data_IF_807609653954
#
_entry.id   IF_807609653954
#
_cell.length_a   1.000
_cell.length_b   1.000
_cell.length_c   1.000
_cell.angle_alpha   90.00
_cell.angle_beta   90.00
_cell.angle_gamma   90.00
#
_symmetry.space_group_name_H-M   'P 1'
#
loop_
_entity.id
_entity.type
_entity.pdbx_description
1 polymer ?
#
# COMPACT_ATOMS: atom_id res chain seq x y z
N UNK A 1 -28.64 50.88 16.37
CA UNK A 1 -27.47 49.31 16.19
C UNK A 1 -27.72 48.78 15.38
N UNK A 2 -26.90 48.45 14.43
CA UNK A 2 -27.68 47.44 13.20
C UNK A 2 -27.45 46.07 12.99
N UNK A 3 -28.43 45.51 13.17
CA UNK A 3 -28.61 43.79 13.40
C UNK A 3 -27.92 43.48 12.33
N UNK A 4 -27.90 44.07 10.50
CA UNK A 4 -26.83 43.38 9.93
C UNK A 4 -25.68 42.87 10.25
N UNK A 5 -25.25 44.31 10.46
CA UNK A 5 -23.46 43.92 10.96
C UNK A 5 -23.01 42.93 11.80
N UNK A 6 -24.05 42.56 13.14
CA UNK A 6 -23.68 41.50 13.77
C UNK A 6 -23.85 40.33 13.12
N UNK A 7 -25.11 40.21 11.89
CA UNK A 7 -25.12 39.02 11.47
C UNK A 7 -24.39 38.88 10.56
N UNK A 8 -23.07 39.87 10.14
CA UNK A 8 -22.23 39.56 8.95
C UNK A 8 -21.10 38.83 9.87
N UNK A 9 -20.71 39.53 11.16
CA UNK A 9 -19.60 39.07 12.07
C UNK A 9 -20.35 37.36 12.68
N UNK A 10 -20.87 37.21 12.85
CA UNK A 10 -21.29 35.80 13.18
C UNK A 10 -21.06 34.78 11.83
N UNK A 11 -21.32 34.94 10.74
CA UNK A 11 -20.76 34.30 9.81
C UNK A 11 -19.43 34.48 9.51
N UNK A 12 -18.68 35.42 10.00
CA UNK A 12 -17.57 34.94 9.88
C UNK A 12 -16.54 34.22 10.88
N UNK A 13 -17.61 34.07 11.98
CA UNK A 13 -16.75 33.01 13.18
C UNK A 13 -17.79 32.13 13.02
N UNK A 14 -17.71 31.39 11.58
CA UNK A 14 -18.55 30.07 11.57
C UNK A 14 -17.06 29.17 11.16
N UNK A 15 -16.62 27.96 12.02
CA UNK A 15 -15.55 27.53 11.10
C UNK A 15 -16.09 26.74 10.16
N UNK A 16 -15.66 26.99 9.21
CA UNK A 16 -15.44 25.92 8.01
C UNK A 16 -14.75 24.56 8.24
N UNK A 17 -15.79 24.29 9.62
CA UNK A 17 -14.75 23.01 9.67
C UNK A 17 -16.47 22.52 10.40
N UNK A 18 -17.01 21.91 8.45
CA UNK A 18 -17.83 20.60 8.73
C UNK A 18 -17.11 19.30 7.86
N UNK A 19 -16.57 18.51 9.05
CA UNK A 19 -16.10 17.70 8.48
C UNK A 19 -16.69 16.93 7.24
N UNK A 20 -15.94 16.71 5.78
CA UNK A 20 -16.53 16.17 4.76
C UNK A 20 -16.93 14.89 4.49
N UNK A 21 -18.28 15.13 4.48
CA UNK A 21 -19.58 13.95 4.22
C UNK A 21 -18.63 12.83 5.05
N UNK A 22 -19.07 11.94 5.64
CA UNK A 22 -18.76 10.76 5.66
C UNK A 22 -17.94 9.69 5.06
N UNK A 23 -16.62 9.52 5.31
CA UNK A 23 -15.93 8.89 4.48
C UNK A 23 -16.56 7.44 3.72
N UNK A 24 -16.43 7.61 2.47
CA UNK A 24 -17.13 6.26 1.63
C UNK A 24 -16.91 5.12 2.39
N UNK A 25 -17.49 4.10 2.86
CA UNK A 25 -17.39 2.76 3.22
C UNK A 25 -15.93 2.40 3.10
N UNK A 26 -15.52 1.93 4.37
CA UNK A 26 -14.01 1.39 4.23
C UNK A 26 -13.93 0.59 3.05
N UNK A 27 -13.85 0.68 1.65
CA UNK A 27 -14.06 0.09 0.66
C UNK A 27 -13.16 -1.32 0.42
N UNK A 28 -11.70 -1.27 0.85
CA UNK A 28 -10.93 -2.42 1.07
C UNK A 28 -11.17 -3.31 2.59
N UNK A 29 -12.57 -2.71 3.24
CA UNK A 29 -12.82 -4.20 3.90
C UNK A 29 -13.87 -4.96 2.99
N UNK A 30 -14.47 -4.52 1.84
CA UNK A 30 -15.24 -5.59 0.80
C UNK A 30 -14.25 -6.42 0.64
N UNK A 31 -14.03 -7.79 1.03
CA UNK A 31 -12.80 -8.78 0.52
C UNK A 31 -12.72 -8.72 -0.68
N UNK A 32 -14.05 -8.55 -1.93
CA UNK A 32 -13.82 -8.88 -3.48
C UNK A 32 -13.01 -7.53 -4.08
N UNK A 33 -12.74 -6.35 -2.92
CA UNK A 33 -11.71 -5.46 -3.38
C UNK A 33 -10.43 -5.88 -3.44
N UNK A 34 -10.32 -6.17 -2.34
CA UNK A 34 -8.78 -6.47 -2.21
C UNK A 34 -7.83 -7.87 -2.69
N UNK A 35 -9.49 -8.92 -2.89
CA UNK A 35 -9.03 -10.11 -3.99
C UNK A 35 -9.09 -9.37 -5.52
N UNK A 36 -9.02 -8.69 -6.22
CA UNK A 36 -9.18 -8.15 -7.24
C UNK A 36 -7.52 -8.09 -7.55
N UNK A 37 -6.97 -7.28 -6.13
CA UNK A 37 -5.74 -6.92 -6.37
C UNK A 37 -4.32 -7.90 -6.57
N UNK A 38 -5.28 -8.81 -5.69
CA UNK A 38 -4.15 -10.23 -5.15
C UNK A 38 -4.09 -11.18 -6.54
N UNK A 39 -5.64 -11.22 -6.98
CA UNK A 39 -5.43 -12.13 -8.29
C UNK A 39 -4.51 -10.84 -9.69
N UNK A 40 -4.54 -9.76 -9.77
CA UNK A 40 -3.77 -8.73 -10.64
C UNK A 40 -2.53 -9.07 -10.38
N UNK A 41 -2.19 -9.27 -8.94
CA UNK A 41 -1.11 -9.67 -8.86
C UNK A 41 0.04 -10.68 -8.80
N UNK A 42 -0.96 -12.04 -8.31
CA UNK A 42 -0.69 -13.39 -9.23
C UNK A 42 -0.28 -13.64 -10.50
N UNK A 43 -1.27 -12.44 -11.37
CA UNK A 43 -1.28 -12.83 -12.65
C UNK A 43 -0.19 -11.94 -13.51
N UNK A 44 0.20 -10.91 -12.96
CA UNK A 44 1.59 -10.72 -13.46
C UNK A 44 2.86 -11.26 -12.88
N UNK A 45 2.73 -11.90 -12.10
CA UNK A 45 3.76 -12.64 -11.27
C UNK A 45 4.33 -13.72 -12.17
N UNK A 46 2.81 -14.86 -12.80
CA UNK A 46 2.76 -15.68 -13.60
C UNK A 46 3.36 -15.42 -14.86
N UNK A 47 3.06 -14.11 -15.31
CA UNK A 47 3.45 -13.70 -17.00
C UNK A 47 5.03 -13.07 -16.81
N UNK A 48 5.92 -12.53 -15.55
CA UNK A 48 7.01 -12.68 -15.72
C UNK A 48 7.92 -13.71 -14.86
N UNK A 49 7.24 -14.67 -14.80
CA UNK A 49 7.80 -16.36 -14.57
C UNK A 49 8.25 -16.54 -16.22
N UNK A 50 7.32 -16.25 -17.14
CA UNK A 50 7.60 -16.61 -18.77
C UNK A 50 8.76 -15.80 -19.03
N UNK A 51 9.14 -14.69 -18.68
CA UNK A 51 10.17 -13.61 -19.44
C UNK A 51 11.86 -14.34 -19.17
N UNK A 52 12.21 -14.62 -20.29
CA UNK A 52 13.67 -15.21 -20.25
C UNK A 52 14.70 -13.81 -19.61
N UNK A 53 15.76 -13.37 -20.44
CA UNK A 53 16.80 -12.36 -20.25
C UNK A 53 16.02 -10.91 -19.91
N UNK A 54 15.47 -10.53 -20.80
CA UNK A 54 14.67 -9.58 -20.64
C UNK A 54 13.91 -9.25 -19.26
N UNK A 55 13.77 -9.64 -18.14
CA UNK A 55 13.71 -9.61 -16.74
C UNK A 55 15.01 -9.43 -15.21
N UNK A 56 16.13 -9.73 -16.51
CA UNK A 56 16.78 -8.97 -15.32
C UNK A 56 17.28 -7.67 -15.47
N UNK A 57 17.16 -6.87 -14.01
CA UNK A 57 17.93 -5.43 -14.14
C UNK A 57 19.03 -5.60 -13.52
N UNK A 58 19.52 -4.24 -14.47
CA UNK A 58 21.19 -3.68 -14.16
C UNK A 58 21.22 -3.76 -13.02
N UNK A 59 20.68 -3.58 -11.78
CA UNK A 59 21.04 -3.08 -10.43
C UNK A 59 19.52 -3.61 -9.59
N UNK A 60 20.50 -3.87 -8.33
CA UNK A 60 19.59 -4.36 -7.24
C UNK A 60 18.48 -3.63 -6.70
N UNK A 61 17.09 -4.09 -6.63
CA UNK A 61 16.08 -2.92 -6.01
C UNK A 61 16.19 -3.44 -5.03
N UNK A 62 15.44 -3.25 -3.98
CA UNK A 62 15.56 -3.08 -2.32
C UNK A 62 13.96 -2.97 -2.18
N UNK A 63 13.19 -4.27 -1.33
CA UNK A 63 11.78 -4.84 -1.36
C UNK A 63 11.65 -5.33 -0.30
N UNK A 64 10.68 -4.88 0.36
CA UNK A 64 10.38 -5.02 1.85
C UNK A 64 10.43 -6.79 2.14
N UNK A 65 10.60 -6.98 3.23
CA UNK A 65 10.04 -8.48 4.03
C UNK A 65 8.39 -8.63 4.04
N UNK A 66 8.00 -9.60 3.32
CA UNK A 66 6.77 -9.99 3.04
C UNK A 66 6.31 -11.32 4.01
N UNK A 67 7.18 -11.68 4.28
CA UNK A 67 6.88 -13.13 5.57
C UNK A 67 6.35 -12.80 6.57
N UNK A 68 5.17 -13.17 7.13
CA UNK A 68 4.75 -13.26 8.44
C UNK A 68 4.92 -14.67 9.00
N UNK A 69 5.20 -14.42 10.06
CA UNK A 69 4.92 -15.56 11.38
C UNK A 69 3.78 -15.29 12.17
N UNK A 70 2.82 -16.05 11.75
CA UNK A 70 1.28 -15.76 12.22
C UNK A 70 1.12 -15.70 13.92
N UNK A 71 1.91 -16.38 14.10
CA UNK A 71 2.31 -16.56 15.83
C UNK A 71 2.54 -15.27 16.64
N UNK A 72 3.78 -14.86 15.98
CA UNK A 72 4.04 -13.30 16.32
C UNK A 72 3.06 -12.36 16.02
N UNK A 73 2.29 -12.33 14.73
CA UNK A 73 1.89 -11.80 14.09
C UNK A 73 0.44 -11.20 15.01
N UNK A 74 -0.26 -12.33 15.30
CA UNK A 74 -1.79 -12.45 16.23
C UNK A 74 -1.32 -11.72 17.25
N UNK A 75 -0.28 -11.63 17.92
CA UNK A 75 0.13 -11.13 19.67
C UNK A 75 0.63 -9.88 19.32
N UNK A 76 1.00 -8.96 17.82
CA UNK A 76 1.39 -7.78 17.59
C UNK A 76 0.14 -6.52 17.57
N UNK A 77 0.42 -5.54 18.64
CA UNK A 77 -0.01 -4.29 18.64
C UNK A 77 -0.69 -3.96 17.27
N UNK A 78 -1.73 -3.67 17.06
CA UNK A 78 -2.67 -3.23 15.46
C UNK A 78 -2.11 -1.97 15.16
N UNK A 79 -1.16 -1.29 15.87
CA UNK A 79 -0.76 0.06 15.14
C UNK A 79 0.65 -0.07 14.89
N UNK A 80 1.28 -1.53 15.34
CA UNK A 80 2.41 -2.05 14.75
C UNK A 80 2.28 -2.51 13.57
N UNK A 81 1.33 -3.27 13.42
CA UNK A 81 1.09 -4.16 12.14
C UNK A 81 0.44 -3.24 11.00
N UNK A 82 -0.13 -2.31 11.25
CA UNK A 82 -0.19 -1.03 10.52
C UNK A 82 1.35 -0.57 9.67
N UNK A 83 1.87 0.05 10.94
CA UNK A 83 2.99 0.30 10.51
C UNK A 83 4.00 -0.36 9.60
N UNK A 84 4.38 -1.58 9.81
CA UNK A 84 4.92 -2.77 9.04
C UNK A 84 3.70 -2.65 7.19
N UNK A 85 2.45 -2.47 7.41
CA UNK A 85 1.89 -2.50 6.10
C UNK A 85 2.42 -1.45 5.41
N UNK A 86 2.31 -0.27 5.95
CA UNK A 86 2.13 0.74 5.55
C UNK A 86 3.86 1.49 5.52
N UNK A 87 5.02 0.98 5.42
CA UNK A 87 5.64 0.83 5.29
C UNK A 87 6.52 0.31 4.44
N UNK A 88 6.15 -0.87 4.51
CA UNK A 88 6.16 -2.23 3.27
C UNK A 88 5.72 -1.64 1.96
N UNK A 89 3.74 -0.81 2.00
CA UNK A 89 3.54 -1.06 0.95
C UNK A 89 4.52 0.59 -0.13
N UNK A 90 5.04 1.38 0.83
CA UNK A 90 5.56 2.19 0.61
C UNK A 90 6.78 2.22 -0.26
N UNK A 91 7.70 1.27 0.44
CA UNK A 91 9.21 0.54 -0.06
C UNK A 91 8.51 -0.17 -1.79
N UNK A 92 7.68 -1.00 -0.95
CA UNK A 92 6.97 -1.81 -2.90
C UNK A 92 6.50 -0.95 -4.02
N UNK A 93 6.05 0.41 -3.75
CA UNK A 93 5.72 1.41 -4.74
C UNK A 93 6.98 2.11 -4.95
N UNK A 94 7.73 2.31 -4.56
CA UNK A 94 9.10 2.64 -5.03
C UNK A 94 9.91 1.51 -5.82
N UNK A 95 10.03 0.24 -5.31
CA UNK A 95 10.70 -0.86 -5.91
C UNK A 95 10.11 -1.33 -7.17
N UNK A 96 8.30 -0.57 -7.53
CA UNK A 96 8.02 -1.16 -8.81
C UNK A 96 8.23 -0.28 -9.52
N UNK A 97 7.82 1.42 -9.02
CA UNK A 97 8.81 2.60 -10.01
C UNK A 97 10.12 2.47 -10.55
N UNK A 98 10.69 1.85 -9.25
CA UNK A 98 12.48 1.38 -10.11
C UNK A 98 12.43 0.86 -11.04
N UNK A 99 11.49 -0.57 -11.02
CA UNK A 99 11.52 -1.49 -11.99
C UNK A 99 10.99 -1.58 -13.26
N UNK A 100 10.15 -0.40 -12.97
CA UNK A 100 9.35 0.23 -14.46
C UNK A 100 10.46 0.95 -15.21
N UNK A 101 11.13 2.16 -14.19
CA UNK A 101 12.02 2.80 -15.04
C UNK A 101 13.61 1.55 -15.70
N UNK A 102 13.61 0.61 -14.70
CA UNK A 102 14.99 -0.29 -15.45
C UNK A 102 14.59 -1.27 -16.78
N UNK A 103 13.11 -1.51 -16.74
CA UNK A 103 12.22 -2.29 -18.03
C UNK A 103 12.32 -1.21 -18.72
N UNK A 104 12.00 0.07 -18.53
CA UNK A 104 11.84 1.03 -19.90
C UNK A 104 13.21 1.54 -20.51
N UNK A 105 14.51 1.53 -19.48
CA UNK A 105 15.68 1.32 -20.23
C UNK A 105 16.40 -0.30 -21.24
N UNK A 106 15.51 -1.07 -20.77
CA UNK A 106 15.98 -1.93 -21.47
C UNK A 106 15.78 -1.95 -23.25
N UNK A 107 16.57 -3.03 -24.14
CA UNK A 107 16.58 -2.71 -25.37
C UNK A 107 15.89 -3.91 -26.31
N UNK A 108 15.00 -4.71 -25.89
CA UNK A 108 13.35 -5.22 -25.99
C UNK A 108 12.75 -4.80 -24.74
N UNK A 109 11.92 -4.57 -24.40
CA UNK A 109 10.37 -4.51 -23.49
C UNK A 109 9.51 -5.40 -23.96
N UNK A 110 9.23 -6.31 -23.59
CA UNK A 110 7.88 -6.95 -23.63
C UNK A 110 6.40 -5.83 -23.53
N UNK A 111 5.79 -5.66 -24.33
CA UNK A 111 4.71 -4.81 -24.01
C UNK A 111 3.91 -5.14 -22.96
N UNK A 112 3.29 -6.83 -23.05
CA UNK A 112 2.79 -7.36 -22.25
C UNK A 112 3.11 -7.50 -20.60
N UNK A 113 4.51 -7.55 -20.66
CA UNK A 113 5.08 -6.74 -19.17
C UNK A 113 5.24 -5.40 -18.73
N UNK A 114 5.25 -4.28 -19.76
CA UNK A 114 5.27 -2.50 -19.37
C UNK A 114 3.72 -2.88 -18.88
N UNK A 115 2.94 -3.22 -19.24
CA UNK A 115 1.15 -3.29 -19.53
C UNK A 115 0.76 -3.60 -17.62
N UNK A 116 1.94 -5.31 -17.30
CA UNK A 116 1.78 -5.71 -15.86
C UNK A 116 2.32 -4.40 -14.90
N UNK A 117 3.73 -3.92 -15.23
CA UNK A 117 4.20 -2.76 -14.33
C UNK A 117 3.48 -1.54 -14.21
N UNK A 118 2.77 -1.01 -14.88
CA UNK A 118 1.98 -0.10 -14.81
C UNK A 118 0.77 0.22 -14.47
N UNK A 119 -0.10 -1.39 -14.61
CA UNK A 119 -0.94 -2.08 -13.97
C UNK A 119 -0.65 -1.84 -12.09
N UNK A 120 0.72 -2.38 -11.88
CA UNK A 120 1.19 -2.42 -10.50
C UNK A 120 1.33 -1.23 -9.94
N UNK A 121 1.44 -0.19 -10.71
CA UNK A 121 1.75 1.35 -10.07
C UNK A 121 0.43 1.84 -9.63
N UNK A 122 -0.55 1.53 -11.06
CA UNK A 122 -1.74 2.11 -10.72
C UNK A 122 -2.30 1.44 -9.30
N UNK A 123 -2.38 0.16 -9.28
CA UNK A 123 -3.12 -0.28 -8.02
C UNK A 123 -2.34 0.05 -6.44
N UNK A 124 -0.90 -0.18 -7.06
CA UNK A 124 -0.03 0.32 -5.46
C UNK A 124 -0.49 1.80 -4.90
N UNK A 125 -1.15 2.87 -5.95
CA UNK A 125 -1.99 3.97 -5.63
C UNK A 125 -3.03 3.87 -4.93
N UNK A 126 -3.74 3.41 -5.37
CA UNK A 126 -4.89 3.09 -5.55
C UNK A 126 -4.82 2.17 -3.90
N UNK A 127 -4.42 1.29 -3.53
CA UNK A 127 -4.16 0.52 -2.44
C UNK A 127 -3.65 1.85 -1.25
N UNK A 128 -2.52 2.51 -1.37
CA UNK A 128 -2.16 3.03 -0.74
C UNK A 128 -2.90 4.11 -0.44
N UNK A 129 -4.43 5.29 -1.09
CA UNK A 129 -4.99 5.58 -0.94
C UNK A 129 -6.14 5.14 0.29
N UNK A 130 -6.76 3.61 -0.34
CA UNK A 130 -7.91 2.91 0.41
C UNK A 130 -7.44 2.63 2.19
N UNK A 131 -5.66 1.91 1.98
CA UNK A 131 -5.47 1.89 3.65
C UNK A 131 -4.79 3.44 4.32
N UNK A 132 -4.75 4.58 3.38
CA UNK A 132 -5.18 5.68 3.77
C UNK A 132 -6.40 5.77 4.68
N UNK A 133 -7.46 5.85 3.88
CA UNK A 133 -8.62 5.90 4.48
C UNK A 133 -9.15 4.99 5.50
N UNK A 134 -8.49 3.73 5.80
CA UNK A 134 -8.67 2.75 6.81
C UNK A 134 -8.32 3.38 8.13
N UNK A 135 -7.23 4.08 7.74
CA UNK A 135 -6.68 4.68 9.36
C UNK A 135 -5.10 4.21 9.21
N UNK A 136 -4.52 3.48 8.09
CA UNK A 136 -3.45 2.83 8.49
C UNK A 136 -2.39 3.75 8.32
N UNK A 137 -2.12 4.81 7.87
CA UNK A 137 -1.05 6.20 7.89
C UNK A 137 -1.52 6.66 9.41
N UNK A 138 -2.45 6.62 10.18
CA UNK A 138 -2.79 7.50 11.26
C UNK A 138 -2.39 6.42 12.48
N UNK A 139 -2.06 5.25 12.39
CA UNK A 139 -2.36 4.38 13.48
C UNK A 139 -0.87 3.95 13.17
N UNK A 140 0.11 4.26 12.00
CA UNK A 140 1.55 3.97 11.92
C UNK A 140 2.36 5.36 12.85
N UNK A 141 1.81 6.59 12.77
CA UNK A 141 2.40 7.91 12.89
C UNK A 141 1.93 7.93 14.15
N UNK A 142 1.31 7.36 14.94
CA UNK A 142 0.39 7.70 16.65
C UNK A 142 1.85 6.49 17.35
N UNK A 143 2.36 5.71 16.85
CA UNK A 143 3.27 4.91 17.62
C UNK A 143 4.14 5.62 18.43
N UNK A 144 4.27 5.27 19.44
CA UNK A 144 5.88 5.86 20.15
C UNK A 144 7.48 6.25 18.98
N UNK A 145 8.21 6.42 19.14
CA UNK A 145 9.56 6.38 18.68
C UNK A 145 9.99 5.11 19.01
N UNK A 146 9.67 4.86 20.29
CA UNK A 146 10.97 3.92 20.98
C UNK A 146 9.85 2.05 20.45
N UNK A 147 8.36 2.06 20.29
CA UNK A 147 8.36 0.76 19.88
C UNK A 147 8.67 0.63 17.94
N UNK A 148 8.79 2.27 17.34
CA UNK A 148 9.12 2.08 15.61
C UNK A 148 10.84 2.00 15.56
N UNK A 149 11.19 0.99 16.88
CA UNK A 149 12.91 0.81 16.52
C UNK A 149 13.26 -0.04 15.80
N UNK A 150 12.43 -0.97 15.50
CA UNK A 150 13.13 -2.21 14.73
C UNK A 150 12.61 -2.20 13.12
N UNK A 151 13.98 -1.32 12.78
CA UNK A 151 14.12 -1.29 11.22
C UNK A 151 12.72 -2.31 10.37
N UNK A 152 12.19 -1.86 9.32
CA UNK A 152 11.65 -2.51 8.53
C UNK A 152 12.88 -3.34 7.67
N UNK A 153 12.28 -4.85 7.54
CA UNK A 153 13.15 -5.86 7.08
C UNK A 153 13.15 -5.78 5.33
N UNK A 154 14.55 -5.57 5.13
CA UNK A 154 14.28 -5.60 3.42
C UNK A 154 15.16 -6.61 2.88
N UNK A 155 14.74 -6.69 1.24
CA UNK A 155 15.85 -7.73 1.05
C UNK A 155 15.92 -6.87 -0.35
N UNK A 156 17.11 -7.57 -1.44
CA UNK A 156 17.42 -6.77 -2.49
C UNK A 156 17.07 -8.14 -3.68
N UNK A 157 16.11 -7.67 -4.89
CA UNK A 157 15.95 -8.07 -5.91
C UNK A 157 16.42 -7.58 -7.32
N UNK A 158 17.18 -8.56 -8.00
CA UNK A 158 17.63 -8.41 -9.53
C UNK A 158 16.98 -8.98 -10.85
N UNK A 159 15.49 -9.37 -10.46
CA UNK A 159 14.59 -9.09 -11.51
C UNK A 159 12.96 -9.16 -11.48
N UNK A 160 12.52 -8.95 -12.48
CA UNK A 160 11.20 -8.30 -12.33
C UNK A 160 10.38 -9.79 -11.69
N UNK A 161 10.89 -10.50 -12.31
CA UNK A 161 9.87 -11.94 -12.10
C UNK A 161 10.01 -11.72 -10.12
N UNK A 162 11.28 -11.92 -9.46
CA UNK A 162 11.32 -11.73 -7.67
C UNK A 162 10.72 -10.56 -7.33
N UNK A 163 10.31 -9.91 -7.83
CA UNK A 163 9.52 -8.30 -7.98
C UNK A 163 8.12 -8.10 -7.62
N UNK A 164 7.74 -8.80 -9.04
CA UNK A 164 6.06 -9.18 -8.47
C UNK A 164 6.04 -10.50 -8.15
N UNK A 165 6.76 -11.71 -7.43
CA UNK A 165 6.37 -12.29 -6.48
C UNK A 165 6.21 -11.76 -4.91
N UNK A 166 7.52 -10.89 -4.77
CA UNK A 166 7.19 -9.95 -3.87
C UNK A 166 6.23 -8.91 -3.42
N UNK A 167 5.66 -8.24 -4.68
CA UNK A 167 4.44 -8.05 -4.19
C UNK A 167 2.96 -8.76 -4.53
N UNK A 168 2.92 -9.68 -4.91
CA UNK A 168 1.82 -10.89 -4.90
C UNK A 168 2.19 -10.94 -3.45
N UNK A 169 3.24 -11.92 -3.30
CA UNK A 169 2.98 -12.19 -1.30
C UNK A 169 2.88 -11.32 -0.61
N UNK A 170 2.86 -9.59 -0.75
CA UNK A 170 3.10 -8.63 0.38
C UNK A 170 1.22 -8.16 0.52
N UNK A 171 0.71 -8.63 -1.33
CA UNK A 171 -0.85 -8.25 -0.75
C UNK A 171 -1.16 -9.28 -0.47
N UNK A 172 -1.11 -10.62 -0.57
CA UNK A 172 -1.82 -11.84 -0.01
C UNK A 172 -1.85 -12.22 1.44
N UNK A 173 -0.09 -11.54 1.84
CA UNK A 173 0.30 -11.60 3.42
C UNK A 173 -0.38 -10.85 4.03
N UNK A 174 0.69 -9.88 4.91
CA UNK A 174 0.95 -8.68 5.41
C UNK A 174 -0.56 -7.67 5.40
N UNK A 175 -0.56 -7.21 3.92
CA UNK A 175 -1.80 -6.38 3.66
C UNK A 175 -3.48 -6.86 3.93
N UNK A 176 -3.40 -8.15 3.75
CA UNK A 176 -4.51 -8.85 3.72
C UNK A 176 -4.97 -9.18 5.16
N UNK A 177 -3.82 -9.69 6.36
CA UNK A 177 -4.06 -9.76 7.57
C UNK A 177 -4.32 -8.78 8.18
N UNK A 178 -3.27 -7.50 8.14
CA UNK A 178 -3.49 -6.59 8.39
C UNK A 178 -5.64 -5.87 8.19
N UNK A 179 -5.70 -5.65 7.44
CA UNK A 179 -6.75 -4.77 6.51
C UNK A 179 -8.22 -6.10 7.33
N UNK A 180 -7.72 -7.31 7.57
CA UNK A 180 -9.13 -8.09 8.45
C UNK A 180 -8.84 -8.05 9.50
N UNK A 181 -8.20 -7.22 10.60
CA UNK A 181 -8.28 -7.14 11.79
C UNK A 181 -8.14 -5.71 12.11
N UNK A 182 -8.17 -4.49 11.16
CA UNK A 182 -8.50 -3.40 11.29
C UNK A 182 -10.09 -3.14 10.58
N UNK A 183 -10.36 -3.79 9.65
CA UNK A 183 -12.01 -4.16 9.29
C UNK A 183 -12.78 -4.62 10.27
N UNK A 184 -12.44 -5.45 11.38
CA UNK A 184 -13.35 -6.09 12.16
C UNK A 184 -12.94 -4.89 13.79
N UNK A 185 -12.31 -4.35 13.79
CA UNK A 185 -12.23 -3.01 14.63
C UNK A 185 -13.11 -1.71 14.28
N UNK A 186 -13.68 -2.06 13.09
CA UNK A 186 -14.81 -1.05 12.67
C UNK A 186 -16.05 -0.74 13.27
N UNK A 187 -16.07 -2.23 13.55
CA UNK A 187 -17.09 -2.68 13.28
C UNK A 187 -17.72 -2.60 14.65
N UNK A 188 -17.22 -2.72 15.64
CA UNK A 188 -17.16 -2.94 17.02
C UNK A 188 -17.10 -1.46 17.37
#
# INVERSE_FOLDING_TARGET
ECPALLLLLSLLLLPLGLPVLGAPPRLICDSRVLERYILEAREAENVTMGCAQGCSFSENITVPDTKVNFYTWKRMDVGQQALEVWQGLALLSEAILRGQALLANSSQPSETLRLHVDKAVSSLRSLTSLLRALGAQKEAISLPEEASAAPLRTFTVDTLCKLFRIYSNFLRGKLTLYTGEACRRGDR
#
